data_IF_300442635681
#
_entry.id   IF_300442635681
#
_cell.length_a   1.000
_cell.length_b   1.000
_cell.length_c   1.000
_cell.angle_alpha   90.00
_cell.angle_beta   90.00
_cell.angle_gamma   90.00
#
_symmetry.space_group_name_H-M   'P 1'
#
loop_
_entity.id
_entity.type
_entity.pdbx_description
1 polymer ?
#
# COMPACT_ATOMS: atom_id res chain seq x y z
N UNK A 1 -14.69 -12.41 -31.35
CA UNK A 1 -15.01 -12.28 -30.11
C UNK A 1 -13.45 -13.39 -29.25
N UNK A 2 -13.48 -14.32 -30.16
CA UNK A 2 -12.12 -14.86 -29.35
C UNK A 2 -10.73 -14.33 -29.04
N UNK A 3 -10.50 -13.16 -30.13
CA UNK A 3 -9.30 -12.53 -29.66
C UNK A 3 -9.51 -11.45 -27.90
N UNK A 4 -10.66 -10.78 -27.87
CA UNK A 4 -10.53 -10.25 -26.30
C UNK A 4 -10.75 -11.23 -25.45
N UNK A 5 -10.98 -12.50 -25.37
CA UNK A 5 -10.99 -13.76 -24.01
C UNK A 5 -9.43 -14.03 -23.79
N UNK A 6 -8.85 -14.19 -25.22
CA UNK A 6 -7.78 -14.96 -24.91
C UNK A 6 -6.45 -13.46 -24.45
N UNK A 7 -7.13 -12.69 -24.81
CA UNK A 7 -5.92 -10.75 -24.05
C UNK A 7 -6.32 -10.78 -22.54
N UNK A 8 -7.95 -10.96 -22.48
CA UNK A 8 -8.22 -11.01 -21.11
C UNK A 8 -7.62 -12.27 -20.12
N UNK A 9 -7.26 -13.43 -20.42
CA UNK A 9 -7.11 -14.57 -19.79
C UNK A 9 -5.82 -14.49 -19.92
N UNK A 10 -4.76 -14.10 -20.93
CA UNK A 10 -3.39 -14.00 -20.89
C UNK A 10 -2.93 -12.71 -20.12
N UNK A 11 -3.53 -11.78 -20.14
CA UNK A 11 -3.25 -10.29 -19.31
C UNK A 11 -3.49 -11.12 -17.90
N UNK A 12 -4.37 -11.49 -17.24
CA UNK A 12 -4.83 -12.36 -16.35
C UNK A 12 -3.69 -13.31 -15.82
N UNK A 13 -3.33 -14.52 -16.49
CA UNK A 13 -2.37 -15.28 -16.36
C UNK A 13 -1.00 -14.12 -15.92
N UNK A 14 -0.61 -13.14 -16.73
CA UNK A 14 0.62 -12.73 -16.86
C UNK A 14 0.83 -11.95 -15.39
N UNK A 15 -0.28 -11.11 -14.99
CA UNK A 15 -0.40 -10.33 -14.10
C UNK A 15 -0.07 -11.35 -12.71
N UNK A 16 -0.89 -12.68 -12.71
CA UNK A 16 -1.40 -13.76 -11.47
C UNK A 16 0.63 -14.22 -10.93
N UNK A 17 1.29 -14.35 -12.81
CA UNK A 17 2.29 -15.43 -12.50
C UNK A 17 3.45 -13.63 -11.58
N UNK A 18 3.68 -12.65 -11.92
CA UNK A 18 4.31 -11.46 -11.86
C UNK A 18 3.70 -11.00 -10.26
N UNK A 19 2.59 -10.97 -10.38
CA UNK A 19 2.04 -11.24 -8.27
C UNK A 19 3.15 -12.17 -7.83
N UNK A 20 2.51 -13.56 -7.82
CA UNK A 20 2.89 -14.40 -7.15
C UNK A 20 4.50 -14.29 -7.10
N UNK A 21 5.23 -14.19 -8.29
CA UNK A 21 6.79 -13.93 -8.14
C UNK A 21 6.76 -12.70 -7.00
N UNK A 22 6.20 -11.68 -7.41
CA UNK A 22 6.54 -10.34 -6.21
C UNK A 22 6.34 -10.92 -4.75
N UNK A 23 5.29 -11.47 -4.78
CA UNK A 23 4.63 -12.04 -3.15
C UNK A 23 5.92 -13.31 -2.87
N UNK A 24 6.30 -13.63 -3.24
CA UNK A 24 7.18 -14.95 -3.29
C UNK A 24 8.35 -14.00 -2.67
N UNK A 25 8.92 -13.22 -3.40
CA UNK A 25 10.58 -12.53 -3.26
C UNK A 25 10.52 -12.03 -2.13
N UNK A 26 9.13 -10.51 -2.27
CA UNK A 26 9.13 -10.01 -0.87
C UNK A 26 8.33 -11.01 0.42
N UNK A 27 7.97 -11.77 0.84
CA UNK A 27 7.51 -12.43 1.48
C UNK A 27 9.30 -13.34 2.14
N UNK A 28 9.76 -13.61 1.15
CA UNK A 28 10.96 -14.91 1.91
C UNK A 28 12.31 -13.93 2.18
N UNK A 29 11.87 -12.64 2.26
CA UNK A 29 12.99 -12.03 2.92
C UNK A 29 12.73 -11.49 4.37
N UNK A 30 11.52 -11.50 4.90
CA UNK A 30 10.83 -11.32 5.75
C UNK A 30 10.91 -13.12 6.67
N UNK A 31 11.18 -12.53 8.10
CA UNK A 31 10.63 -13.51 9.03
C UNK A 31 9.11 -14.37 9.03
N UNK A 32 9.43 -15.31 9.33
CA UNK A 32 7.39 -16.01 8.63
C UNK A 32 6.48 -15.16 9.99
N UNK A 33 6.88 -14.72 11.29
CA UNK A 33 6.27 -13.98 12.14
C UNK A 33 5.42 -12.70 11.64
N UNK A 34 6.32 -11.94 10.63
CA UNK A 34 6.05 -10.91 10.03
C UNK A 34 5.18 -10.47 8.90
N UNK A 35 5.12 -11.68 8.18
CA UNK A 35 4.33 -12.25 7.23
C UNK A 35 2.85 -11.81 7.37
N UNK A 36 2.18 -11.87 8.66
CA UNK A 36 0.63 -11.57 8.54
C UNK A 36 0.82 -9.76 8.84
N UNK A 37 1.74 -8.99 9.42
CA UNK A 37 1.98 -7.83 9.42
C UNK A 37 1.65 -7.12 7.85
N UNK A 38 2.83 -7.81 7.07
CA UNK A 38 2.94 -7.06 5.55
C UNK A 38 1.61 -7.72 4.93
N UNK A 39 0.93 -8.69 5.30
CA UNK A 39 -0.22 -8.90 4.65
C UNK A 39 -1.63 -6.94 4.86
N UNK A 40 -1.39 -6.71 6.30
CA UNK A 40 -2.15 -6.21 6.62
C UNK A 40 -1.89 -4.98 5.58
N UNK A 41 -0.61 -4.32 5.79
CA UNK A 41 0.15 -3.22 4.75
C UNK A 41 -0.59 -3.08 3.16
N UNK A 42 -1.05 -4.57 2.93
CA UNK A 42 -1.20 -4.86 1.60
C UNK A 42 -0.28 -4.87 0.88
N UNK A 43 1.19 -5.00 0.83
CA UNK A 43 2.12 -5.05 0.63
C UNK A 43 1.95 -6.11 -0.88
N UNK A 44 1.92 -7.53 -0.82
CA UNK A 44 2.08 -7.90 -2.07
C UNK A 44 0.88 -7.36 -3.24
N UNK A 45 0.15 -6.32 -2.71
CA UNK A 45 -0.75 -5.69 -3.64
C UNK A 45 -0.48 -4.32 -4.43
N UNK A 46 0.41 -4.37 -5.52
CA UNK A 46 0.61 -3.41 -6.22
C UNK A 46 -0.31 -2.53 -6.73
N UNK A 47 -1.65 -2.68 -6.52
CA UNK A 47 -3.09 -2.07 -6.89
C UNK A 47 -3.31 -0.85 -6.60
N UNK A 48 -2.87 -0.86 -5.18
CA UNK A 48 -3.29 0.18 -4.29
C UNK A 48 -2.18 1.79 -4.67
N UNK A 49 -1.15 0.68 -4.62
CA UNK A 49 -0.10 2.03 -5.09
C UNK A 49 0.30 2.63 -6.15
N UNK A 50 -0.59 2.23 -7.55
CA UNK A 50 -0.65 2.54 -8.64
C UNK A 50 -1.73 3.28 -8.59
N UNK A 51 -3.23 3.62 -7.94
CA UNK A 51 -3.86 4.40 -7.44
C UNK A 51 -3.80 5.49 -6.89
N UNK A 52 -2.71 5.64 -6.05
CA UNK A 52 -1.87 6.36 -5.12
C UNK A 52 -1.41 7.58 -6.07
N UNK A 53 -0.41 6.47 -6.81
CA UNK A 53 0.19 6.97 -7.76
C UNK A 53 0.47 8.45 -8.58
N UNK A 54 -0.62 7.91 -9.27
CA UNK A 54 -1.41 9.11 -10.21
C UNK A 54 -1.80 10.02 -9.64
N UNK A 55 -3.10 10.28 -8.94
CA UNK A 55 -3.43 11.48 -8.38
C UNK A 55 -2.04 11.98 -7.52
N UNK A 56 -1.35 11.41 -6.95
CA UNK A 56 -0.20 12.73 -6.19
C UNK A 56 0.73 13.09 -6.94
N UNK A 57 0.88 12.48 -8.73
CA UNK A 57 2.22 13.07 -9.55
C UNK A 57 1.35 14.63 -10.11
N UNK A 58 0.40 13.98 -10.69
CA UNK A 58 -0.79 14.99 -11.07
C UNK A 58 -0.66 16.77 -10.10
N UNK A 59 -0.93 16.20 -9.03
CA UNK A 59 -1.12 17.15 -7.85
C UNK A 59 0.21 18.04 -7.62
N UNK A 60 1.71 16.85 -7.80
CA UNK A 60 2.88 17.47 -7.78
C UNK A 60 3.33 18.02 -8.77
N UNK A 61 2.86 17.91 -10.15
CA UNK A 61 3.23 18.38 -11.19
C UNK A 61 2.76 19.77 -11.36
N UNK A 62 1.66 19.84 -10.89
CA UNK A 62 0.96 20.91 -10.58
C UNK A 62 1.36 22.06 -9.99
N UNK A 63 1.89 21.99 -8.92
CA UNK A 63 2.31 22.46 -7.83
C UNK A 63 4.00 22.75 -8.44
N UNK A 64 4.46 21.87 -9.10
CA UNK A 64 5.98 22.28 -9.99
C UNK A 64 5.82 22.97 -10.96
N UNK A 65 4.64 23.21 -11.70
CA UNK A 65 4.81 24.58 -12.97
C UNK A 65 4.42 25.44 -12.27
N UNK A 66 3.44 25.56 -11.24
CA UNK A 66 3.61 27.11 -10.18
C UNK A 66 4.74 27.84 -9.75
N UNK A 67 5.44 26.49 -8.73
CA UNK A 67 6.45 27.25 -8.41
C UNK A 67 7.82 27.36 -8.96
N UNK A 68 7.99 26.80 -10.32
CA UNK A 68 8.97 26.30 -11.32
C UNK A 68 9.65 25.78 -10.50
N UNK A 69 9.52 24.71 -10.28
CA UNK A 69 10.69 23.61 -9.33
C UNK A 69 11.51 23.19 -10.23
N UNK A 70 12.93 22.82 -10.08
CA UNK A 70 13.86 22.22 -10.69
C UNK A 70 13.27 21.00 -10.71
N UNK A 71 14.01 20.11 -11.87
CA UNK A 71 13.76 18.68 -11.93
C UNK A 71 14.40 17.45 -11.21
N UNK A 72 15.03 17.64 -10.72
CA UNK A 72 16.00 17.24 -9.44
C UNK A 72 15.25 17.06 -8.14
N UNK A 73 14.61 18.15 -7.75
CA UNK A 73 13.54 18.22 -6.36
C UNK A 73 12.42 17.97 -6.89
N UNK A 74 11.86 17.96 -8.13
CA UNK A 74 10.47 17.64 -8.41
C UNK A 74 10.46 16.12 -7.93
N UNK A 75 11.99 15.35 -8.79
CA UNK A 75 11.56 13.73 -8.59
C UNK A 75 11.77 13.08 -6.95
N UNK A 76 13.04 13.85 -6.50
CA UNK A 76 12.66 14.04 -5.35
C UNK A 76 11.89 13.52 -3.98
N UNK A 77 11.17 14.80 -4.74
CA UNK A 77 9.76 15.21 -3.66
C UNK A 77 8.64 14.11 -3.84
N UNK A 78 8.48 13.51 -5.59
CA UNK A 78 7.87 12.88 -6.05
C UNK A 78 8.19 11.26 -5.35
N UNK A 79 8.97 10.71 -4.95
CA UNK A 79 9.36 10.27 -4.04
C UNK A 79 8.95 9.83 -2.47
N UNK A 80 9.58 11.09 -2.44
CA UNK A 80 9.40 11.44 -0.46
C UNK A 80 7.59 11.54 -0.43
N UNK A 81 6.92 11.66 -1.33
CA UNK A 81 5.24 12.19 -1.18
C UNK A 81 4.58 10.70 -1.38
N UNK A 82 5.42 9.89 -2.36
CA UNK A 82 4.73 8.46 -2.68
C UNK A 82 4.93 7.34 -1.46
N UNK A 83 5.98 7.68 -1.28
CA UNK A 83 6.29 6.74 0.09
C UNK A 83 5.56 7.15 1.49
N UNK A 84 5.57 8.90 1.85
CA UNK A 84 4.38 9.00 2.41
C UNK A 84 3.13 8.60 2.91
N UNK A 85 2.80 8.77 1.18
CA UNK A 85 0.96 8.02 1.02
C UNK A 85 1.18 6.77 1.05
N UNK A 86 2.35 5.99 0.92
CA UNK A 86 2.24 4.74 1.17
C UNK A 86 2.00 4.00 2.67
N UNK A 87 2.64 4.90 3.29
CA UNK A 87 2.70 4.27 4.91
C UNK A 87 1.63 5.05 5.38
N UNK A 88 0.69 6.09 5.26
CA UNK A 88 -0.29 6.53 5.53
C UNK A 88 -1.68 5.57 5.14
N UNK A 89 -1.51 4.99 3.99
CA UNK A 89 -2.54 4.16 3.09
C UNK A 89 -2.15 2.71 4.00
N UNK A 90 -1.64 2.58 4.47
CA UNK A 90 -1.08 1.66 4.92
C UNK A 90 -1.67 1.12 6.03
N UNK A 91 -1.57 2.28 7.22
CA UNK A 91 -2.33 2.34 8.55
C UNK A 91 -3.80 2.52 7.71
N UNK A 92 -4.43 2.89 6.79
CA UNK A 92 -5.77 3.09 6.88
C UNK A 92 -6.15 1.69 6.62
N UNK A 93 -5.39 1.17 5.71
CA UNK A 93 -5.87 -0.21 5.33
C UNK A 93 -5.73 -1.40 6.94
N UNK A 94 -5.24 -1.21 7.35
CA UNK A 94 -5.16 -1.79 8.74
C UNK A 94 -6.15 -1.33 9.73
N UNK A 95 -6.62 0.14 9.42
CA UNK A 95 -8.06 0.20 10.24
C UNK A 95 -9.19 -0.08 9.91
N UNK A 96 -9.19 -0.18 8.54
CA UNK A 96 -10.48 -0.81 8.10
C UNK A 96 -10.49 -2.44 8.30
N UNK A 97 -9.44 -3.13 8.13
CA UNK A 97 -9.01 -4.61 8.38
C UNK A 97 -9.44 -4.70 9.93
N UNK A 98 -9.50 -3.69 11.17
CA UNK A 98 -9.65 -4.09 12.28
C UNK A 98 -11.67 -3.89 12.30
N UNK A 99 -11.87 -2.77 11.56
CA UNK A 99 -13.41 -2.62 11.67
C UNK A 99 -14.37 -3.86 10.97
N UNK A 100 -13.43 -3.84 9.99
CA UNK A 100 -14.01 -4.76 9.22
C UNK A 100 -14.41 -6.18 9.60
N UNK A 101 -13.48 -6.82 10.57
CA UNK A 101 -13.36 -8.24 11.18
C UNK A 101 -14.85 -8.86 11.08
N UNK A 102 -15.77 -8.56 11.80
CA UNK A 102 -16.84 -8.85 11.77
C UNK A 102 -17.49 -9.68 10.10
N UNK A 103 -17.33 -8.66 9.64
CA UNK A 103 -17.99 -8.65 8.33
C UNK A 103 -17.21 -9.64 7.47
N UNK A 104 -15.65 -9.83 7.06
CA UNK A 104 -14.69 -10.03 6.58
C UNK A 104 -14.70 -11.39 7.02
N UNK A 105 -15.08 -11.82 8.74
CA UNK A 105 -15.20 -13.06 8.77
C UNK A 105 -16.09 -14.01 8.12
N UNK A 106 -17.17 -13.32 7.65
CA UNK A 106 -18.48 -14.13 7.22
C UNK A 106 -18.50 -14.33 5.53
N UNK A 107 -17.42 -13.39 4.91
CA UNK A 107 -17.23 -13.59 3.42
C UNK A 107 -16.13 -14.14 3.10
N UNK A 108 -16.42 -15.12 1.56
CA UNK A 108 -15.34 -16.64 1.91
C UNK A 108 -13.94 -15.37 1.02
N UNK A 109 -14.32 -14.84 0.31
CA UNK A 109 -13.05 -13.64 0.15
C UNK A 109 -12.35 -12.94 0.68
N UNK A 110 -13.03 -12.30 2.36
CA UNK A 110 -11.84 -12.15 3.37
C UNK A 110 -11.57 -12.65 4.44
N UNK A 111 -12.35 -13.93 4.74
CA UNK A 111 -12.46 -14.87 6.03
C UNK A 111 -10.87 -15.06 6.38
N UNK A 112 -9.91 -14.97 4.99
CA UNK A 112 -8.38 -15.14 5.25
C UNK A 112 -7.68 -14.09 5.69
N UNK A 113 -7.93 -12.99 5.79
CA UNK A 113 -7.23 -11.33 6.32
C UNK A 113 -7.16 -11.97 7.79
N UNK A 114 -5.63 -11.35 8.45
CA UNK A 114 -4.82 -11.98 9.55
C UNK A 114 -5.70 -11.23 10.71
N UNK A 115 -6.66 -10.20 10.64
CA UNK A 115 -7.38 -9.69 11.52
C UNK A 115 -8.51 -10.55 11.75
N UNK A 116 -9.29 -11.00 10.99
CA UNK A 116 -10.78 -11.67 10.97
C UNK A 116 -10.13 -13.20 10.80
N UNK A 117 -9.12 -13.63 10.63
CA UNK A 117 -8.92 -15.04 10.82
C UNK A 117 -8.40 -15.55 12.09
N UNK A 118 -7.94 -14.10 13.13
CA UNK A 118 -7.35 -14.45 14.09
C UNK A 118 -5.41 -14.35 14.61
N UNK A 119 -5.29 -14.04 12.97
CA UNK A 119 -4.26 -14.52 13.02
C UNK A 119 -3.44 -13.28 13.65
N UNK A 120 -3.85 -12.04 13.98
CA UNK A 120 -3.59 -10.85 14.74
C UNK A 120 -4.53 -10.56 15.56
N UNK A 121 -3.97 -10.41 16.69
CA UNK A 121 -5.48 -9.81 18.05
C UNK A 121 -5.22 -8.40 17.94
N UNK A 122 -6.52 -7.99 18.04
CA UNK A 122 -6.66 -6.37 17.56
C UNK A 122 -6.75 -5.53 18.41
N UNK A 123 -6.09 -6.06 19.76
CA UNK A 123 -4.42 -4.95 20.70
C UNK A 123 -3.61 -4.69 19.57
N UNK A 124 -3.22 -5.67 19.43
CA UNK A 124 -2.20 -5.98 18.57
C UNK A 124 -1.97 -5.10 17.19
N UNK A 125 -2.76 -5.26 16.55
CA UNK A 125 -3.48 -4.71 15.44
C UNK A 125 -3.62 -2.99 15.53
N UNK A 126 -4.06 -2.42 16.80
CA UNK A 126 -4.57 -1.38 17.27
C UNK A 126 -3.31 -0.68 17.61
N UNK A 127 -1.99 -1.64 18.47
CA UNK A 127 -0.41 -0.49 17.79
C UNK A 127 -0.33 -0.49 16.95
N UNK A 128 0.13 -1.04 16.20
CA UNK A 128 0.70 -1.51 14.74
C UNK A 128 0.17 -0.58 14.12
N UNK A 129 -1.22 -0.15 14.39
CA UNK A 129 -1.39 1.26 13.36
C UNK A 129 -0.89 2.25 13.98
N UNK A 130 -1.16 2.64 15.29
CA UNK A 130 -0.48 3.96 15.73
C UNK A 130 0.58 4.31 15.71
N UNK A 131 1.62 2.90 15.36
CA UNK A 131 3.01 2.74 15.47
C UNK A 131 3.33 3.80 13.69
N UNK A 132 2.33 2.63 12.85
CA UNK A 132 2.60 3.19 11.96
C UNK A 132 1.67 4.66 11.45
N UNK A 133 0.86 5.45 12.49
CA UNK A 133 0.53 6.67 12.13
C UNK A 133 1.59 7.54 12.77
N UNK A 134 2.12 7.28 13.83
CA UNK A 134 3.62 7.81 14.46
C UNK A 134 4.62 8.13 13.12
N UNK A 135 4.99 7.06 12.40
CA UNK A 135 5.87 6.83 11.52
C UNK A 135 5.45 7.87 10.31
N UNK A 136 4.53 7.76 9.86
CA UNK A 136 3.43 8.48 8.93
C UNK A 136 3.95 10.02 9.01
N UNK A 137 3.16 10.41 9.97
CA UNK A 137 2.97 11.62 10.48
C UNK A 137 4.66 12.41 10.68
N UNK A 138 5.53 11.80 11.36
CA UNK A 138 7.16 12.16 11.47
C UNK A 138 7.40 12.28 10.04
N UNK A 139 7.58 11.09 9.08
CA UNK A 139 8.16 10.77 7.54
C UNK A 139 7.23 12.15 7.18
N UNK A 140 6.14 12.35 7.13
CA UNK A 140 4.89 13.72 6.37
C UNK A 140 6.06 14.85 7.36
N UNK A 141 5.61 15.05 7.88
CA UNK A 141 6.06 16.71 8.76
C UNK A 141 7.55 16.68 8.32
N UNK A 142 8.97 15.60 8.09
CA UNK A 142 9.96 15.75 7.70
C UNK A 142 10.57 16.23 6.44
N UNK A 143 9.16 15.41 5.86
CA UNK A 143 9.11 15.82 4.11
C UNK A 143 8.56 17.46 3.26
N UNK A 144 7.81 17.70 4.68
CA UNK A 144 6.81 19.27 4.38
C UNK A 144 8.67 20.21 5.24
N UNK A 145 8.67 20.11 6.19
CA UNK A 145 10.15 21.09 6.53
C UNK A 145 10.75 21.43 5.59
N UNK A 146 11.59 20.37 4.86
CA UNK A 146 12.29 20.50 3.35
C UNK A 146 11.73 21.19 2.72
N UNK A 147 11.05 21.77 2.66
CA UNK A 147 10.25 22.72 1.58
C UNK A 147 10.02 24.59 2.09
N UNK A 148 10.96 24.41 3.25
CA UNK A 148 11.01 26.04 3.94
C UNK A 148 12.42 26.56 3.77
#
# INVERSE_FOLDING_TARGET
>A
MSISLANKKFTSEFTQAEFLDVKKTLLDVFPPAMSPYLELIRLGKPTGLKLMFWPFAWGLTMAAYSFKMPWDTYTLKLMQYLLSAFIIRSSACTINDIFDRKTDAGVERTKNRPVASGRISVPAASVYVLVQYVIGIFWFYFTVQFFA
#
